data_IF_596602858685
#
_entry.id   IF_596602858685
#
_cell.length_a   1.000
_cell.length_b   1.000
_cell.length_c   1.000
_cell.angle_alpha   90.00
_cell.angle_beta   90.00
_cell.angle_gamma   90.00
#
_symmetry.space_group_name_H-M   'P 1'
#
loop_
_entity.id
_entity.type
_entity.pdbx_description
1 polymer ?
#
# COMPACT_ATOMS: atom_id res chain seq x y z
N UNK A 1 -17.14 -9.13 7.31
CA UNK A 1 -15.72 -9.28 8.08
C UNK A 1 -15.71 -8.20 8.54
N UNK A 2 -15.50 -6.64 7.72
CA UNK A 2 -15.38 -4.90 8.04
C UNK A 2 -15.71 -4.50 9.26
N UNK A 3 -17.52 -4.71 8.78
CA UNK A 3 -18.33 -4.39 9.61
C UNK A 3 -18.27 -5.15 10.46
N UNK A 4 -17.95 -6.16 10.98
CA UNK A 4 -17.81 -6.85 12.81
C UNK A 4 -17.51 -6.20 12.92
N UNK A 5 -16.12 -6.24 12.63
CA UNK A 5 -14.97 -5.91 13.38
C UNK A 5 -14.70 -4.78 13.70
N UNK A 6 -15.97 -3.79 12.93
CA UNK A 6 -15.83 -2.09 13.48
C UNK A 6 -17.06 -1.97 14.54
N UNK A 7 -17.77 -2.73 14.57
CA UNK A 7 -19.06 -3.13 15.67
C UNK A 7 -18.05 -3.46 16.79
N UNK A 8 -17.28 -4.91 16.95
CA UNK A 8 -16.57 -4.85 18.15
C UNK A 8 -15.87 -4.07 18.59
N UNK A 9 -14.99 -3.54 17.75
CA UNK A 9 -13.86 -2.06 18.23
C UNK A 9 -15.22 -1.43 18.83
N UNK A 10 -16.17 -0.35 18.41
CA UNK A 10 -16.84 0.21 19.16
C UNK A 10 -17.50 -0.30 20.81
N UNK A 11 -18.19 -1.51 20.25
CA UNK A 11 -18.16 -2.02 22.08
C UNK A 11 -17.96 -2.19 23.08
N UNK A 12 -16.01 -2.44 22.55
CA UNK A 12 -14.92 -3.14 23.25
C UNK A 12 -14.35 -1.68 23.83
N UNK A 13 -14.08 -1.16 23.16
CA UNK A 13 -13.45 -0.41 23.25
C UNK A 13 -11.63 -0.93 22.59
N UNK A 14 -11.85 -1.63 21.59
CA UNK A 14 -10.27 -2.16 21.06
C UNK A 14 -10.06 -1.40 20.15
N UNK A 15 -8.52 -1.32 20.05
CA UNK A 15 -8.34 -0.60 18.71
C UNK A 15 -7.85 -1.98 17.74
N UNK A 16 -8.20 -1.61 16.48
CA UNK A 16 -8.50 -2.73 15.05
C UNK A 16 -8.01 -1.78 13.82
N UNK A 17 -7.03 -2.49 13.29
CA UNK A 17 -6.72 -2.55 12.28
C UNK A 17 -7.25 -3.39 11.01
N UNK A 18 -8.03 -2.56 9.97
CA UNK A 18 -8.55 -3.29 9.05
C UNK A 18 -7.22 -3.17 7.75
N UNK A 19 -6.81 -4.52 7.66
CA UNK A 19 -5.41 -4.37 6.78
C UNK A 19 -6.13 -4.67 5.40
N UNK A 20 -5.31 -4.21 4.45
CA UNK A 20 -5.28 -3.80 2.70
C UNK A 20 -6.39 -3.67 2.38
N UNK A 21 -7.78 -2.75 2.62
CA UNK A 21 -8.93 -2.50 1.92
C UNK A 21 -8.60 -2.54 0.90
N UNK A 22 -9.43 -3.28 -0.05
CA UNK A 22 -9.92 -3.24 -1.37
C UNK A 22 -11.22 -2.94 -2.13
N UNK A 23 -12.06 -2.83 -1.08
CA UNK A 23 -13.29 -2.58 -1.66
C UNK A 23 -14.08 -0.65 -0.46
N UNK A 24 -14.26 -0.28 -1.70
CA UNK A 24 -15.02 1.21 -1.50
C UNK A 24 -15.98 1.06 -0.37
N UNK A 25 -16.73 -0.03 -0.43
CA UNK A 25 -17.96 -0.09 0.63
C UNK A 25 -17.38 -0.78 2.06
N UNK A 26 -16.12 -1.09 2.41
CA UNK A 26 -15.56 -1.34 3.32
C UNK A 26 -14.93 0.40 3.86
N UNK A 27 -14.30 1.07 2.93
CA UNK A 27 -14.07 2.61 3.45
C UNK A 27 -15.00 3.21 3.78
N UNK A 28 -16.53 2.57 3.72
CA UNK A 28 -17.33 3.49 4.16
C UNK A 28 -17.74 3.20 5.55
N UNK A 29 -17.38 1.66 5.83
CA UNK A 29 -18.18 1.26 6.95
C UNK A 29 -16.62 1.89 8.20
N UNK A 30 -15.48 1.61 7.64
CA UNK A 30 -14.16 2.09 8.58
C UNK A 30 -15.05 3.47 8.93
N UNK A 31 -15.35 4.91 7.82
CA UNK A 31 -15.25 5.94 7.92
C UNK A 31 -16.48 6.14 8.65
N UNK A 32 -17.98 5.50 8.80
CA UNK A 32 -18.32 5.73 9.62
C UNK A 32 -18.41 5.09 11.13
N UNK A 33 -17.80 3.82 10.99
CA UNK A 33 -17.28 3.50 12.74
C UNK A 33 -16.10 4.56 13.33
N UNK A 34 -15.54 5.29 12.78
CA UNK A 34 -14.60 6.28 12.94
C UNK A 34 -15.52 7.19 13.17
N UNK A 35 -16.51 7.77 12.79
CA UNK A 35 -17.36 9.19 13.06
C UNK A 35 -18.31 8.51 14.69
N UNK A 36 -18.63 7.55 14.68
CA UNK A 36 -19.19 6.68 15.53
C UNK A 36 -17.90 6.66 17.33
N UNK A 37 -17.06 7.03 16.64
CA UNK A 37 -15.88 6.74 18.18
C UNK A 37 -15.46 5.63 18.38
N UNK A 38 -15.16 4.48 17.32
CA UNK A 38 -14.90 3.56 17.42
C UNK A 38 -12.97 3.71 17.02
N UNK A 39 -12.30 3.22 17.86
CA UNK A 39 -10.43 2.74 17.63
C UNK A 39 -10.57 1.95 16.85
N UNK A 40 -10.81 2.45 15.32
CA UNK A 40 -10.65 1.49 14.25
C UNK A 40 -9.27 2.41 13.17
N UNK A 41 -8.39 1.85 12.60
CA UNK A 41 -7.47 2.08 11.44
C UNK A 41 -7.78 1.39 10.52
N UNK A 42 -7.24 1.61 9.35
CA UNK A 42 -7.32 1.43 8.32
C UNK A 42 -6.21 1.10 7.62
N UNK A 43 -5.60 0.34 6.25
CA UNK A 43 -4.49 0.39 5.48
C UNK A 43 -5.23 0.16 4.23
N UNK A 44 -3.94 0.71 2.98
CA UNK A 44 -3.98 0.77 1.92
C UNK A 44 -3.22 0.06 0.73
N UNK A 45 -3.06 -1.18 0.40
CA UNK A 45 -1.37 -1.23 -0.82
C UNK A 45 -1.80 -0.36 -1.80
N UNK A 46 -0.39 -0.14 -2.53
CA UNK A 46 -0.16 0.35 -3.79
C UNK A 46 -0.76 -0.25 -5.11
N UNK A 47 -0.88 -1.57 -5.04
CA UNK A 47 -1.77 -2.37 -5.80
C UNK A 47 -3.88 -1.65 -6.13
N UNK A 48 -3.78 -1.95 -4.74
CA UNK A 48 -5.44 -1.37 -5.04
C UNK A 48 -5.72 -0.22 -4.92
N UNK A 49 -4.91 1.02 -5.26
CA UNK A 49 -5.69 2.37 -5.53
C UNK A 49 -4.70 2.56 -6.59
N UNK A 50 -3.67 1.94 -7.40
CA UNK A 50 -3.31 1.57 -8.78
C UNK A 50 -3.83 1.29 -9.86
N UNK A 51 -4.19 -0.19 -9.62
CA UNK A 51 -4.86 -1.44 -10.53
C UNK A 51 -5.78 -1.30 -10.34
N UNK A 52 -6.95 -2.36 -11.22
CA UNK A 52 -8.37 -2.69 -10.97
C UNK A 52 -8.63 -3.97 -11.66
N UNK A 53 -9.40 -4.76 -11.32
CA UNK A 53 -9.86 -6.50 -11.84
C UNK A 53 -9.47 -6.57 -13.02
N UNK A 54 -9.59 -5.38 -13.98
CA UNK A 54 -9.26 -5.42 -15.50
C UNK A 54 -7.76 -5.81 -15.53
N UNK A 55 -6.65 -5.73 -14.58
CA UNK A 55 -5.22 -5.94 -14.85
C UNK A 55 -4.87 -7.54 -14.84
N UNK A 56 -5.85 -8.24 -14.66
CA UNK A 56 -5.75 -10.07 -14.22
C UNK A 56 -6.12 -10.23 -15.70
N UNK A 57 -6.62 -9.47 -16.68
CA UNK A 57 -6.39 -9.92 -17.98
C UNK A 57 -5.15 -9.66 -19.04
N UNK A 58 -4.27 -8.27 -18.23
CA UNK A 58 -3.16 -7.91 -18.97
C UNK A 58 -1.52 -8.88 -18.17
N UNK A 59 -1.90 -9.24 -16.72
CA UNK A 59 -0.94 -9.84 -16.01
C UNK A 59 -0.73 -11.09 -15.65
N UNK A 60 -2.45 -11.75 -15.59
CA UNK A 60 -2.55 -12.74 -15.30
C UNK A 60 -2.75 -12.98 -13.86
N UNK A 61 -1.61 -14.09 -13.50
CA UNK A 61 -1.07 -14.50 -11.67
C UNK A 61 -0.45 -13.57 -11.17
N UNK A 62 -0.10 -12.63 -11.51
CA UNK A 62 0.83 -11.44 -11.47
C UNK A 62 -0.09 -10.17 -10.63
N UNK A 63 -1.56 -10.11 -11.65
CA UNK A 63 -2.31 -9.67 -10.70
C UNK A 63 -3.44 -9.96 -9.78
N UNK A 64 -3.41 -10.95 -9.52
CA UNK A 64 -4.05 -12.30 -8.41
C UNK A 64 -3.67 -11.52 -6.90
N UNK A 65 -4.46 -10.95 -6.26
CA UNK A 65 -4.50 -10.44 -5.11
C UNK A 65 -5.17 -11.25 -3.68
N UNK A 66 -4.85 -10.72 -3.09
CA UNK A 66 -5.83 -11.23 -1.69
C UNK A 66 -6.03 -10.13 -0.08
N UNK A 67 -6.84 -9.46 -0.25
CA UNK A 67 -8.34 -8.91 -1.59
C UNK A 67 -7.93 -8.74 -2.54
N UNK A 68 -8.65 -9.31 -3.59
CA UNK A 68 -8.79 -8.71 -4.87
C UNK A 68 -9.12 -7.73 -5.34
N UNK A 69 -7.83 -7.46 -6.58
CA UNK A 69 -8.34 -6.12 -7.23
C UNK A 69 -9.85 -5.81 -7.67
N UNK A 70 -10.46 -4.41 -7.84
CA UNK A 70 -11.59 -4.52 -7.73
C UNK A 70 -11.86 -3.34 -8.89
N UNK A 71 -13.60 -3.01 -8.89
CA UNK A 71 -13.82 -1.97 -9.62
C UNK A 71 -13.07 -0.67 -10.04
N UNK A 72 -13.14 0.05 -10.75
CA UNK A 72 -12.77 1.39 -10.85
C UNK A 72 -12.98 2.48 -10.11
N UNK A 73 -14.79 1.98 -9.41
CA UNK A 73 -15.47 3.06 -8.58
C UNK A 73 -14.55 2.87 -7.07
N UNK A 74 -14.30 1.35 -6.52
CA UNK A 74 -14.02 0.71 -5.48
C UNK A 74 -12.75 1.56 -5.55
N UNK A 75 -11.83 1.13 -6.87
CA UNK A 75 -10.51 2.10 -6.98
C UNK A 75 -10.09 3.61 -6.09
N UNK A 76 -11.14 4.27 -7.01
CA UNK A 76 -11.50 5.55 -6.16
C UNK A 76 -11.85 6.06 -5.14
N UNK A 77 -13.07 4.93 -4.89
CA UNK A 77 -13.54 4.82 -3.03
C UNK A 77 -12.26 5.19 -2.26
N UNK A 78 -11.43 4.38 -2.62
CA UNK A 78 -9.85 4.04 -1.42
C UNK A 78 -8.93 5.22 -1.69
N UNK A 79 -8.71 5.90 -2.92
CA UNK A 79 -8.12 6.94 -2.96
C UNK A 79 -8.76 8.28 -2.12
N UNK A 80 -10.36 8.21 -2.32
CA UNK A 80 -10.92 8.95 -1.38
C UNK A 80 -10.99 9.01 -0.13
N UNK A 81 -10.70 7.88 0.39
CA UNK A 81 -10.66 7.60 1.69
C UNK A 81 -9.02 7.78 2.48
N UNK A 82 -7.93 7.70 1.52
CA UNK A 82 -6.90 8.08 1.76
C UNK A 82 -6.40 10.10 1.84
N UNK A 83 -7.43 10.41 1.48
CA UNK A 83 -7.65 11.94 1.23
C UNK A 83 -8.51 13.03 2.20
N UNK A 84 -9.18 11.56 2.78
CA UNK A 84 -9.80 12.37 3.84
C UNK A 84 -9.58 11.72 5.59
N UNK A 85 -8.54 10.82 5.32
CA UNK A 85 -7.71 10.33 6.54
C UNK A 85 -8.83 9.25 7.08
N UNK A 86 -9.83 8.57 6.18
CA UNK A 86 -10.47 7.53 6.59
C UNK A 86 -9.46 6.10 6.42
N UNK A 87 -8.63 6.32 5.56
CA UNK A 87 -7.25 5.26 5.86
C UNK A 87 -5.95 6.08 6.40
N UNK A 88 -5.04 5.48 7.10
CA UNK A 88 -4.54 5.78 8.04
C UNK A 88 -2.72 5.83 7.60
N UNK A 89 -2.58 4.23 6.99
CA UNK A 89 -1.62 4.28 6.13
C UNK A 89 -1.63 3.05 4.84
N UNK A 90 -0.25 3.35 3.99
CA UNK A 90 -0.06 2.67 3.18
C UNK A 90 1.14 1.74 3.42
N UNK A 91 0.76 0.73 3.32
CA UNK A 91 1.34 -0.63 3.47
C UNK A 91 1.71 -1.52 2.35
N UNK A 92 2.54 -2.27 2.20
CA UNK A 92 3.03 -3.07 0.88
C UNK A 92 1.99 -4.35 0.73
N UNK A 93 2.11 -5.57 1.88
CA UNK A 93 1.46 -6.62 1.48
C UNK A 93 2.35 -7.61 0.49
N UNK A 94 3.72 -7.53 0.88
CA UNK A 94 4.71 -7.67 -0.03
C UNK A 94 4.67 -9.59 0.24
N UNK A 95 4.42 -10.08 -0.58
CA UNK A 95 4.27 -11.43 -0.90
C UNK A 95 5.22 -12.06 -1.59
N UNK A 96 6.38 -12.07 -1.81
CA UNK A 96 7.07 -13.61 -2.53
C UNK A 96 6.61 -14.07 -3.45
N UNK A 97 6.66 -15.02 -4.29
CA UNK A 97 6.40 -16.25 -4.86
C UNK A 97 7.31 -16.54 -6.42
N UNK A 98 7.35 -17.84 -6.16
CA UNK A 98 8.57 -18.08 -7.09
C UNK A 98 7.57 -18.19 -8.95
N UNK A 99 8.41 -17.91 -9.76
CA UNK A 99 8.08 -17.88 -11.14
C UNK A 99 7.27 -19.08 -11.45
N UNK A 100 7.77 -20.83 -10.49
CA UNK A 100 6.95 -21.72 -11.01
C UNK A 100 5.68 -21.82 -10.45
N UNK A 101 5.76 -21.29 -9.49
CA UNK A 101 3.79 -20.85 -8.52
C UNK A 101 3.22 -19.95 -9.16
N UNK A 102 4.33 -19.02 -9.95
CA UNK A 102 2.95 -18.06 -10.58
C UNK A 102 2.72 -18.52 -11.78
N UNK A 103 3.26 -19.27 -12.26
CA UNK A 103 3.17 -19.96 -13.58
C UNK A 103 1.94 -21.01 -13.83
N UNK A 104 1.53 -21.05 -12.29
CA UNK A 104 0.01 -22.37 -12.64
C UNK A 104 -1.28 -21.42 -12.74
N UNK A 105 -2.20 -21.74 -13.29
CA UNK A 105 -3.64 -21.84 -13.71
C UNK A 105 -4.16 -20.84 -12.52
N UNK A 106 -4.92 -19.73 -12.96
CA UNK A 106 -5.22 -18.56 -11.99
C UNK A 106 -5.55 -19.21 -10.89
N UNK A 107 -6.37 -19.92 -10.76
CA UNK A 107 -7.50 -20.63 -9.45
C UNK A 107 -6.14 -21.17 -8.62
N UNK A 108 -4.99 -21.92 -8.93
CA UNK A 108 -4.32 -22.51 -8.28
C UNK A 108 -3.03 -21.56 -7.94
N UNK A 109 -2.92 -20.34 -8.84
CA UNK A 109 -1.94 -19.59 -8.38
C UNK A 109 -1.56 -19.15 -6.45
N UNK A 110 -0.98 -18.61 -6.49
CA UNK A 110 -0.79 -17.77 -4.90
C UNK A 110 -1.31 -16.83 -5.33
N UNK A 111 -1.84 -16.04 -4.22
CA UNK A 111 -2.35 -14.15 -4.35
C UNK A 111 -1.25 -13.45 -3.70
N UNK A 112 -0.92 -12.34 -4.47
CA UNK A 112 0.12 -11.52 -3.88
C UNK A 112 1.09 -11.45 -5.10
N UNK A 113 1.71 -9.87 -4.47
CA UNK A 113 3.24 -9.17 -5.61
C UNK A 113 4.19 -8.96 -4.28
N UNK A 114 5.57 -9.13 -5.29
CA UNK A 114 6.72 -8.18 -4.43
C UNK A 114 6.17 -7.09 -4.46
N UNK A 115 5.85 -5.93 -3.33
CA UNK A 115 5.68 -5.00 -3.54
C UNK A 115 6.38 -3.51 -3.14
N UNK A 116 7.49 -4.32 -2.04
CA UNK A 116 8.39 -2.87 -1.26
C UNK A 116 9.61 -2.10 -2.49
N UNK A 117 10.02 -2.94 -3.32
CA UNK A 117 10.63 -2.01 -4.33
C UNK A 117 9.78 -1.01 -5.25
N UNK A 118 8.68 -1.10 -5.28
CA UNK A 118 7.16 -0.29 -5.88
C UNK A 118 6.49 0.55 -5.25
N UNK A 119 6.56 0.68 -4.16
CA UNK A 119 5.49 1.13 -3.43
C UNK A 119 5.25 2.43 -2.97
N UNK A 120 6.58 3.02 -2.83
CA UNK A 120 6.83 4.56 -2.80
C UNK A 120 6.61 5.03 -4.28
N UNK A 121 7.52 4.62 -5.31
CA UNK A 121 7.28 5.25 -6.98
C UNK A 121 5.73 4.71 -7.24
N UNK A 122 4.59 4.32 -6.80
CA UNK A 122 3.39 3.88 -7.27
C UNK A 122 2.58 4.85 -6.27
N UNK A 123 2.79 5.21 -5.25
CA UNK A 123 2.69 6.27 -4.54
C UNK A 123 2.54 7.70 -4.60
N UNK A 124 3.68 7.97 -5.64
CA UNK A 124 3.81 9.05 -6.03
C UNK A 124 2.85 8.94 -7.28
N UNK A 125 3.11 8.65 -8.05
CA UNK A 125 2.68 8.14 -9.53
C UNK A 125 1.02 8.49 -9.34
N UNK A 126 0.51 7.41 -8.03
CA UNK A 126 -0.71 7.23 -8.45
C UNK A 126 -1.51 8.26 -7.33
N UNK A 127 -1.01 8.79 -6.28
CA UNK A 127 -1.34 10.14 -5.54
C UNK A 127 -0.93 11.17 -5.56
N UNK A 128 0.53 11.42 -5.73
CA UNK A 128 1.24 12.63 -5.68
C UNK A 128 1.12 13.90 -6.85
N UNK A 129 1.39 13.38 -8.21
CA UNK A 129 1.63 13.50 -9.18
C UNK A 129 0.10 13.90 -9.58
N UNK A 130 -1.04 13.31 -9.70
CA UNK A 130 -2.38 13.54 -9.81
C UNK A 130 -3.03 14.33 -8.53
N UNK A 131 -2.54 14.63 -7.75
CA UNK A 131 -2.63 15.93 -7.10
C UNK A 131 -3.90 15.25 -6.11
N UNK A 132 -4.01 14.32 -5.18
CA UNK A 132 -4.75 13.73 -4.90
C UNK A 132 -4.19 13.86 -3.25
N UNK A 133 -3.22 13.76 -2.89
CA UNK A 133 -2.35 14.23 -1.45
C UNK A 133 -1.08 14.65 -1.87
N UNK A 134 -0.32 15.75 -0.90
CA UNK A 134 1.01 16.19 -0.91
C UNK A 134 1.57 14.95 -0.61
N UNK A 135 2.82 15.19 -1.23
CA UNK A 135 4.62 14.04 -0.81
C UNK A 135 4.46 14.21 0.97
N UNK A 136 4.43 14.83 1.34
CA UNK A 136 4.18 15.14 2.93
C UNK A 136 3.76 13.98 3.94
N UNK A 137 1.72 14.02 2.84
CA UNK A 137 1.22 13.52 3.61
C UNK A 137 1.42 12.02 3.24
N UNK A 138 2.06 11.65 1.95
CA UNK A 138 2.16 9.84 1.32
C UNK A 138 3.31 9.68 2.69
N UNK A 139 4.52 10.40 3.26
CA UNK A 139 5.06 10.33 3.94
C UNK A 139 4.47 9.89 5.42
N UNK A 140 4.43 10.80 5.66
CA UNK A 140 3.18 9.92 6.93
C UNK A 140 2.07 8.98 6.77
N UNK A 141 1.71 8.54 5.56
CA UNK A 141 0.92 7.84 5.77
C UNK A 141 1.87 5.96 5.24
N UNK A 142 2.86 6.49 5.06
CA UNK A 142 4.00 5.04 4.57
C UNK A 142 5.39 5.08 5.96
N UNK A 143 5.41 6.12 6.67
CA UNK A 143 6.36 6.10 7.66
C UNK A 143 5.77 6.39 9.38
N UNK A 144 5.48 7.88 9.63
CA UNK A 144 4.85 8.37 10.61
C UNK A 144 3.66 7.41 11.23
N UNK A 145 2.69 7.65 10.20
CA UNK A 145 1.22 6.46 11.11
C UNK A 145 1.29 5.64 11.43
N UNK A 146 1.98 4.71 10.73
CA UNK A 146 2.63 2.94 11.03
C UNK A 146 3.51 2.60 11.93
N UNK A 147 4.25 3.57 12.40
CA UNK A 147 5.08 3.85 13.63
C UNK A 147 4.43 4.24 15.17
N UNK A 148 3.44 5.20 14.86
CA UNK A 148 2.46 5.58 15.87
C UNK A 148 1.84 4.40 16.08
N UNK A 149 1.55 3.91 15.21
CA UNK A 149 0.14 2.68 15.58
C UNK A 149 0.62 1.23 15.95
N UNK A 150 1.98 0.92 15.77
CA UNK A 150 2.69 0.15 15.92
C UNK A 150 3.44 0.55 17.37
N UNK A 151 3.58 1.68 18.28
CA UNK A 151 4.43 2.48 19.14
C UNK A 151 5.47 2.43 18.81
N UNK A 152 6.42 2.49 17.86
CA UNK A 152 7.52 2.44 17.06
C UNK A 152 8.17 3.89 17.67
N UNK A 153 9.36 4.78 17.48
CA UNK A 153 9.40 5.84 17.53
C UNK A 153 9.84 6.25 16.14
N UNK A 154 8.96 7.08 15.89
CA UNK A 154 8.97 7.67 14.73
C UNK A 154 10.44 8.70 14.48
N UNK A 155 10.52 7.81 12.94
CA UNK A 155 11.96 8.87 12.32
C UNK A 155 12.10 10.15 12.17
N UNK A 156 13.33 10.70 12.95
CA UNK A 156 12.73 12.12 12.77
C UNK A 156 14.68 12.67 12.21
N UNK A 157 14.48 13.85 11.67
CA UNK A 157 15.47 14.21 11.49
C UNK A 157 16.36 15.31 12.56
N UNK A 158 16.33 14.92 14.00
CA UNK A 158 16.98 15.71 15.16
C UNK A 158 18.04 15.17 15.30
N UNK A 159 19.06 16.03 15.96
CA UNK A 159 20.38 15.56 16.73
C UNK A 159 20.02 14.66 17.90
N UNK A 160 20.90 13.55 17.30
CA UNK A 160 21.02 12.47 18.01
C UNK A 160 19.79 11.37 18.07
N UNK A 161 18.97 11.73 16.90
CA UNK A 161 18.37 10.09 16.25
C UNK A 161 18.91 9.38 15.39
N UNK A 162 18.16 8.43 15.49
CA UNK A 162 19.22 7.18 14.15
C UNK A 162 19.08 7.50 13.22
N UNK A 163 19.86 7.81 12.50
CA UNK A 163 19.78 8.11 11.08
C UNK A 163 19.54 7.65 9.85
N UNK A 164 18.23 6.71 10.25
CA UNK A 164 17.89 5.79 8.75
C UNK A 164 17.01 6.32 8.22
N UNK A 165 18.07 6.55 7.18
CA UNK A 165 17.54 7.84 6.16
C UNK A 165 17.23 7.45 4.70
N UNK A 166 16.13 7.73 3.99
CA UNK A 166 15.81 7.33 2.51
C UNK A 166 15.98 8.50 1.60
N UNK A 167 16.73 8.67 0.38
CA UNK A 167 17.30 9.94 -0.34
C UNK A 167 16.81 9.21 -1.72
N UNK A 168 15.53 10.21 -2.03
CA UNK A 168 15.47 9.85 -3.22
C UNK A 168 14.81 10.90 -4.71
N UNK A 169 15.29 10.82 -5.55
CA UNK A 169 14.54 11.86 -6.99
C UNK A 169 13.43 12.08 -7.29
N UNK A 170 12.88 13.05 -6.88
CA UNK A 170 11.58 12.84 -7.24
C UNK A 170 11.08 13.02 -8.00
N UNK A 171 11.93 13.57 -9.10
CA UNK A 171 11.58 13.86 -10.77
C UNK A 171 12.45 12.66 -11.51
N UNK A 172 13.38 11.92 -10.79
CA UNK A 172 13.61 10.90 -11.27
C UNK A 172 13.41 9.83 -12.27
N UNK A 173 13.50 9.97 -13.63
CA UNK A 173 12.61 8.42 -14.33
C UNK A 173 13.15 7.43 -13.74
N UNK A 174 12.83 6.00 -13.77
CA UNK A 174 13.30 4.78 -13.89
C UNK A 174 12.71 3.85 -14.41
N UNK A 175 12.99 2.89 -15.22
CA UNK A 175 11.95 1.69 -15.40
C UNK A 175 12.06 0.35 -14.22
N UNK A 176 11.20 -0.01 -13.97
CA UNK A 176 10.99 -0.67 -12.78
C UNK A 176 11.39 -2.18 -13.79
N UNK A 177 13.00 -3.04 -13.42
CA UNK A 177 12.89 -4.35 -14.19
C UNK A 177 12.95 -5.33 -13.06
N UNK A 178 13.00 -6.19 -13.60
CA UNK A 178 13.54 -7.29 -12.60
C UNK A 178 14.91 -7.25 -12.07
N UNK A 179 15.73 -7.48 -12.30
CA UNK A 179 16.67 -6.93 -12.11
C UNK A 179 17.31 -6.36 -11.21
N UNK A 180 16.44 -4.95 -10.54
CA UNK A 180 16.58 -4.25 -9.74
C UNK A 180 15.60 -4.52 -8.51
N UNK A 181 15.12 -5.58 -8.64
CA UNK A 181 14.90 -6.12 -7.42
C UNK A 181 15.78 -6.92 -6.21
N UNK A 182 15.63 -6.60 -4.70
CA UNK A 182 16.64 -6.76 -3.46
C UNK A 182 15.29 -8.42 -3.29
N UNK A 183 14.30 -8.49 -3.64
CA UNK A 183 13.53 -9.33 -3.03
C UNK A 183 14.29 -10.92 -4.05
N UNK A 184 14.06 -12.11 -3.80
CA UNK A 184 14.21 -13.42 -3.99
C UNK A 184 13.42 -13.60 -5.22
N UNK A 185 12.41 -13.05 -5.19
CA UNK A 185 11.28 -13.25 -6.37
C UNK A 185 10.79 -11.76 -6.77
N UNK A 186 10.57 -11.87 -8.25
CA UNK A 186 9.91 -10.71 -8.39
C UNK A 186 8.51 -10.73 -9.63
N UNK A 187 8.06 -11.25 -8.56
CA UNK A 187 6.64 -11.53 -9.26
C UNK A 187 6.01 -10.03 -9.03
N UNK A 188 5.53 -9.28 -9.98
CA UNK A 188 4.97 -7.78 -9.96
C UNK A 188 4.43 -7.49 -11.46
N UNK A 189 3.51 -7.32 -11.44
CA UNK A 189 2.94 -6.77 -12.90
C UNK A 189 3.14 -5.45 -13.39
N UNK A 190 4.05 -4.94 -11.94
CA UNK A 190 4.77 -3.56 -12.68
C UNK A 190 6.04 -3.43 -13.54
N UNK A 191 6.13 -4.68 -13.73
CA UNK A 191 7.73 -4.53 -14.68
C UNK A 191 7.87 -3.99 -15.62
N UNK A 192 8.56 -3.54 -16.21
CA UNK A 192 8.40 -2.63 -17.20
C UNK A 192 7.63 -1.39 -17.21
N UNK A 193 6.92 -0.79 -16.01
CA UNK A 193 6.99 0.51 -15.99
C UNK A 193 7.48 1.55 -15.69
N UNK A 194 7.76 2.84 -16.10
CA UNK A 194 8.00 4.21 -16.40
C UNK A 194 7.64 4.72 -15.03
N UNK A 195 8.57 4.86 -13.94
CA UNK A 195 7.78 5.61 -12.73
C UNK A 195 9.12 6.60 -12.11
N UNK A 196 8.46 7.64 -11.94
CA UNK A 196 9.39 8.31 -10.80
C UNK A 196 10.03 8.06 -10.03
N UNK A 197 10.82 8.57 -8.61
CA UNK A 197 11.60 8.23 -7.73
C UNK A 197 12.33 6.85 -7.47
N UNK A 198 13.55 7.31 -8.37
CA UNK A 198 14.43 6.15 -7.96
C UNK A 198 15.14 6.53 -6.55
N UNK A 199 14.80 5.49 -5.75
CA UNK A 199 14.85 5.29 -4.07
C UNK A 199 16.78 4.98 -4.17
N UNK A 200 17.55 5.20 -4.02
CA UNK A 200 19.30 4.97 -3.07
C UNK A 200 18.79 4.93 -1.76
N UNK A 201 18.53 3.63 -1.69
CA UNK A 201 18.99 3.33 0.09
C UNK A 201 20.29 3.41 0.79
N UNK A 202 20.00 4.26 1.98
CA UNK A 202 21.39 4.43 2.52
C UNK A 202 21.07 3.74 3.51
N UNK A 203 21.98 2.46 3.62
CA UNK A 203 22.29 2.05 5.13
C UNK A 203 22.15 2.53 6.48
N UNK A 204 22.03 2.28 7.19
CA UNK A 204 21.90 2.92 8.35
C UNK A 204 23.66 2.81 8.89
N UNK A 205 24.30 3.33 9.35
CA UNK A 205 26.10 3.88 9.92
C UNK A 205 26.10 2.87 11.26
#
# INVERSE_FOLDING_TARGET
MVARDCILALHTGASVCIQHISSGNSVEIVRTAKKLGADVHAEATPHHFTLTEDAVLKYGTNARMNPPLRTEEDRIKIIEGIKDGTIDMIVTDHAPHSDEEKARPLENAPSGITGLETSLALGIKSLVEPGHISLMKLMELMSKNPAEFYRMIPGSITKGAAADLVIFGEKELWTVRKEDFASKASNSPFIGWESVSYTHLTLPT
#
